data_IF_950165837107
#
_entry.id   IF_950165837107
#
_cell.length_a   1.000
_cell.length_b   1.000
_cell.length_c   1.000
_cell.angle_alpha   90.00
_cell.angle_beta   90.00
_cell.angle_gamma   90.00
#
_symmetry.space_group_name_H-M   'P 1'
#
loop_
_entity.id
_entity.type
_entity.pdbx_description
1 polymer ?
#
# COMPACT_ATOMS: atom_id res chain seq x y z
N UNK A 1 -40.32 27.87 -9.45
CA UNK A 1 -40.09 26.08 -9.38
C UNK A 1 -39.43 25.59 -10.29
N UNK A 2 -38.95 25.84 -11.83
CA UNK A 2 -38.24 25.44 -12.71
C UNK A 2 -36.56 25.80 -12.72
N UNK A 3 -36.51 27.05 -12.19
CA UNK A 3 -34.86 27.39 -11.75
C UNK A 3 -34.65 26.53 -10.93
N UNK A 4 -35.30 26.11 -9.41
CA UNK A 4 -34.66 25.63 -8.05
C UNK A 4 -34.19 24.46 -8.53
N UNK A 5 -35.24 23.43 -9.63
CA UNK A 5 -34.81 21.98 -9.94
C UNK A 5 -33.26 22.12 -10.90
N UNK A 6 -33.12 22.94 -11.45
CA UNK A 6 -31.80 23.39 -12.52
C UNK A 6 -30.98 23.08 -11.60
N UNK A 7 -30.62 24.50 -10.61
CA UNK A 7 -29.51 24.63 -9.75
C UNK A 7 -29.89 23.15 -8.83
N UNK A 8 -30.55 22.50 -7.79
CA UNK A 8 -30.09 21.40 -7.70
C UNK A 8 -29.69 19.95 -8.45
N UNK A 9 -29.76 19.78 -10.24
CA UNK A 9 -29.24 18.97 -10.59
C UNK A 9 -28.09 19.46 -11.08
N UNK A 10 -27.43 20.64 -11.02
CA UNK A 10 -26.00 20.85 -11.31
C UNK A 10 -25.30 20.91 -10.15
N UNK A 11 -25.39 20.86 -8.86
CA UNK A 11 -25.48 20.79 -7.55
C UNK A 11 -24.96 19.26 -7.35
N UNK A 12 -25.78 18.53 -7.68
CA UNK A 12 -25.65 16.60 -8.12
C UNK A 12 -24.64 16.90 -9.10
N UNK A 13 -24.53 16.83 -9.75
CA UNK A 13 -23.79 16.62 -11.12
C UNK A 13 -21.89 17.24 -10.69
N UNK A 14 -21.82 18.05 -9.96
CA UNK A 14 -20.75 18.68 -9.28
C UNK A 14 -19.96 18.08 -8.14
N UNK A 15 -21.16 17.34 -7.47
CA UNK A 15 -21.30 16.44 -5.93
C UNK A 15 -20.65 15.13 -6.41
N UNK A 16 -20.72 15.11 -7.35
CA UNK A 16 -20.91 13.57 -8.26
C UNK A 16 -19.21 13.10 -8.49
N UNK A 17 -18.60 14.27 -9.52
CA UNK A 17 -17.33 14.37 -9.82
C UNK A 17 -16.24 14.47 -8.79
N UNK A 18 -16.88 14.94 -7.61
CA UNK A 18 -15.59 15.06 -6.20
C UNK A 18 -15.16 14.13 -5.49
N UNK A 19 -15.50 12.87 -5.95
CA UNK A 19 -14.14 11.66 -5.49
C UNK A 19 -13.29 11.47 -6.12
N UNK A 20 -12.58 11.73 -5.42
CA UNK A 20 -11.05 11.52 -5.75
C UNK A 20 -10.55 10.30 -5.07
N UNK A 21 -10.37 9.41 -6.41
CA UNK A 21 -10.40 8.04 -6.32
C UNK A 21 -8.54 7.92 -6.08
N UNK A 22 -8.33 7.12 -5.33
CA UNK A 22 -7.11 6.55 -5.05
C UNK A 22 -6.27 6.76 -6.24
N UNK A 23 -4.98 6.94 -6.52
CA UNK A 23 -4.22 6.31 -7.18
C UNK A 23 -3.78 5.16 -7.78
N UNK A 24 -3.35 4.87 -8.50
CA UNK A 24 -2.68 3.56 -9.08
C UNK A 24 -1.40 3.37 -8.11
N UNK A 25 -1.23 2.14 -6.91
CA UNK A 25 -0.33 1.99 -6.32
C UNK A 25 1.01 2.07 -7.11
N UNK A 26 1.89 2.18 -6.13
CA UNK A 26 3.55 2.44 -7.21
C UNK A 26 4.41 1.50 -6.10
N UNK A 27 4.60 0.35 -6.38
CA UNK A 27 5.67 -0.60 -6.02
C UNK A 27 7.40 0.09 -6.16
N UNK A 28 8.18 -0.34 -5.62
CA UNK A 28 9.54 -0.12 -5.74
C UNK A 28 10.36 -0.07 -6.98
N UNK A 29 9.76 -0.96 -8.11
CA UNK A 29 10.06 -1.18 -9.05
C UNK A 29 9.96 -0.45 -10.30
N UNK A 30 8.28 0.50 -10.14
CA UNK A 30 8.05 1.48 -10.70
C UNK A 30 8.12 2.71 -10.20
N UNK A 31 8.65 3.26 -8.98
CA UNK A 31 9.30 4.35 -8.48
C UNK A 31 10.56 4.52 -8.62
N UNK A 32 11.57 2.99 -8.64
CA UNK A 32 13.08 3.13 -9.50
C UNK A 32 12.81 3.45 -10.86
N UNK A 33 11.83 3.28 -11.85
CA UNK A 33 12.23 3.52 -13.20
C UNK A 33 11.85 4.59 -13.56
N UNK A 34 10.47 5.10 -13.02
CA UNK A 34 10.02 6.46 -13.22
C UNK A 34 10.37 7.30 -12.65
N UNK A 35 11.03 7.30 -11.19
CA UNK A 35 11.55 9.14 -10.87
C UNK A 35 12.59 9.41 -11.44
N UNK A 36 12.74 10.69 -11.61
CA UNK A 36 14.12 11.12 -12.09
C UNK A 36 15.62 11.36 -11.48
N UNK A 37 15.04 11.61 -9.99
CA UNK A 37 16.13 11.61 -9.03
C UNK A 37 15.24 10.20 -7.74
N UNK A 38 16.55 9.74 -7.10
CA UNK A 38 16.35 8.81 -6.23
C UNK A 38 17.65 9.38 -4.90
N UNK A 39 17.40 9.86 -3.74
CA UNK A 39 17.86 10.23 -2.56
C UNK A 39 18.08 9.36 -1.52
N UNK A 40 18.78 9.36 -0.30
CA UNK A 40 18.88 9.31 0.93
C UNK A 40 19.03 10.61 1.80
N UNK A 41 18.18 11.25 2.54
CA UNK A 41 18.40 12.58 3.31
C UNK A 41 18.06 12.43 4.66
N UNK A 42 18.08 13.80 4.96
CA UNK A 42 17.64 14.00 6.36
C UNK A 42 17.03 15.06 6.54
N UNK A 43 15.52 15.06 6.88
CA UNK A 43 14.74 16.44 6.78
C UNK A 43 15.29 17.15 8.26
N UNK A 44 15.68 18.42 7.69
CA UNK A 44 16.08 19.34 8.87
C UNK A 44 15.14 20.40 9.28
N UNK A 45 14.24 20.51 8.40
CA UNK A 45 12.62 21.73 8.39
C UNK A 45 11.27 21.01 7.50
N UNK A 46 10.47 21.30 8.18
CA UNK A 46 9.21 21.37 7.46
C UNK A 46 8.22 22.57 7.83
N UNK A 47 8.32 23.54 6.52
CA UNK A 47 7.71 24.94 6.53
C UNK A 47 6.19 25.18 6.09
N UNK A 48 5.25 25.64 6.82
CA UNK A 48 4.07 25.60 5.55
C UNK A 48 4.31 27.20 5.77
N UNK A 49 3.69 27.90 4.38
CA UNK A 49 3.62 29.44 3.84
C UNK A 49 2.60 29.64 4.09
N UNK A 50 1.56 30.57 4.77
CA UNK A 50 0.22 30.77 4.10
C UNK A 50 0.09 32.14 3.22
N UNK A 51 -0.21 32.31 2.67
CA UNK A 51 -0.39 33.55 1.83
C UNK A 51 -2.08 33.83 1.47
N UNK A 52 -1.91 35.55 1.79
CA UNK A 52 -3.86 35.89 1.87
C UNK A 52 -3.93 36.44 -0.02
N UNK A 53 -4.88 35.23 0.04
CA UNK A 53 -5.11 35.95 -1.88
C UNK A 53 -5.96 36.76 -1.70
N UNK A 54 -6.95 37.13 -0.90
CA UNK A 54 -7.71 37.89 -0.61
C UNK A 54 -8.34 37.87 0.95
N UNK A 55 -9.56 39.13 1.11
CA UNK A 55 -9.99 38.97 2.58
C UNK A 55 -10.87 37.90 3.11
N UNK A 56 -11.12 36.72 2.12
CA UNK A 56 -11.68 35.61 2.25
C UNK A 56 -10.84 34.26 2.16
N UNK A 57 -9.88 34.01 1.25
CA UNK A 57 -9.27 33.04 0.85
C UNK A 57 -7.58 33.09 1.08
N UNK A 58 -7.02 32.24 1.40
CA UNK A 58 -5.85 32.21 1.75
C UNK A 58 -5.51 30.67 1.20
N UNK A 59 -4.34 30.67 0.56
CA UNK A 59 -3.38 29.43 0.25
C UNK A 59 -2.33 28.84 1.31
N UNK A 60 -1.76 28.10 1.10
CA UNK A 60 -0.72 27.68 2.48
C UNK A 60 -0.15 26.35 1.15
N UNK A 61 1.14 26.82 1.17
CA UNK A 61 2.10 25.89 0.47
C UNK A 61 2.94 25.12 2.21
N UNK A 62 3.34 23.70 1.58
CA UNK A 62 3.74 23.74 2.35
C UNK A 62 5.17 22.89 1.93
N UNK A 63 6.76 22.63 2.24
CA UNK A 63 7.67 22.54 1.94
C UNK A 63 8.71 21.62 2.95
N UNK A 64 8.98 20.70 2.91
CA UNK A 64 10.43 19.99 3.03
C UNK A 64 11.67 20.43 3.04
N UNK A 65 12.71 20.61 3.76
CA UNK A 65 14.17 21.27 3.23
C UNK A 65 14.66 19.69 4.25
N UNK A 66 15.65 19.14 2.62
CA UNK A 66 16.12 17.81 3.27
C UNK A 66 17.62 17.86 2.86
N UNK A 67 18.58 17.69 3.94
CA UNK A 67 20.00 17.88 3.17
C UNK A 67 20.34 15.97 3.08
N UNK A 68 21.06 16.51 1.87
CA UNK A 68 21.46 15.24 0.79
C UNK A 68 22.01 14.34 1.44
N UNK A 69 22.11 13.38 1.98
CA UNK A 69 22.94 12.62 2.38
C UNK A 69 24.02 11.50 1.13
N UNK A 70 23.05 11.22 0.32
CA UNK A 70 23.18 10.18 -0.77
C UNK A 70 22.61 10.21 -2.04
N UNK A 71 22.54 9.84 -2.89
CA UNK A 71 21.94 10.09 -4.55
C UNK A 71 22.13 8.82 -4.91
N UNK A 72 21.47 8.00 -5.27
CA UNK A 72 21.24 6.57 -5.98
C UNK A 72 20.70 6.64 -7.27
N UNK A 73 20.21 7.94 -7.74
CA UNK A 73 19.59 8.04 -9.41
C UNK A 73 19.56 9.64 -9.11
N UNK A 74 20.16 9.81 -10.42
CA UNK A 74 19.74 11.16 -11.16
C UNK A 74 20.68 12.24 -10.66
N UNK A 75 20.71 13.47 -11.17
CA UNK A 75 21.82 14.37 -10.43
C UNK A 75 21.18 15.81 -9.88
N UNK A 76 21.28 15.43 -8.78
CA UNK A 76 20.80 16.89 -7.82
C UNK A 76 22.25 17.55 -7.11
N UNK A 77 22.43 18.82 -7.47
CA UNK A 77 23.47 19.40 -7.38
C UNK A 77 23.77 20.31 -5.91
N UNK A 78 22.88 19.87 -5.22
CA UNK A 78 22.74 20.79 -4.01
C UNK A 78 22.84 19.72 -3.01
N UNK A 79 23.63 20.48 -2.05
CA UNK A 79 23.58 19.36 -1.14
C UNK A 79 22.27 19.54 0.21
N UNK A 80 21.32 20.60 -0.05
CA UNK A 80 20.04 20.46 0.37
C UNK A 80 18.87 20.91 -0.73
N UNK A 81 17.84 20.37 -0.68
CA UNK A 81 17.39 20.54 -1.59
C UNK A 81 15.52 20.90 -0.67
N UNK A 82 14.57 21.61 -1.74
CA UNK A 82 13.66 21.80 -1.08
C UNK A 82 12.26 21.45 -1.49
N UNK A 83 11.31 20.71 -1.11
CA UNK A 83 10.39 19.89 -1.78
C UNK A 83 8.85 20.37 -1.80
N UNK A 84 8.12 20.79 -2.30
CA UNK A 84 7.23 21.33 -2.12
C UNK A 84 5.90 20.10 -1.59
N UNK A 85 4.58 19.62 -1.25
CA UNK A 85 3.84 18.82 -0.95
C UNK A 85 2.59 19.09 0.02
N UNK A 86 1.45 18.69 0.20
CA UNK A 86 0.41 19.03 0.49
C UNK A 86 -0.40 17.58 1.43
N UNK A 87 -0.15 17.86 2.74
CA UNK A 87 -0.23 17.17 3.84
C UNK A 87 -1.63 16.95 4.10
N UNK A 88 -2.30 17.76 3.00
CA UNK A 88 -3.85 17.26 3.88
C UNK A 88 -5.07 16.51 2.68
N UNK A 89 -4.31 15.72 1.59
CA UNK A 89 -4.76 15.13 0.80
C UNK A 89 -5.04 13.92 1.18
N UNK A 90 -6.65 13.27 1.56
CA UNK A 90 -7.01 11.96 2.19
C UNK A 90 -7.14 11.30 1.11
N UNK A 91 -7.06 11.41 -0.32
CA UNK A 91 -7.11 10.24 -1.22
C UNK A 91 -6.93 11.18 -2.37
N UNK A 92 -5.88 10.50 -3.39
CA UNK A 92 -5.16 9.54 -2.66
C UNK A 92 -4.21 10.33 -1.55
N UNK A 93 -3.77 9.17 -0.76
CA UNK A 93 -2.52 9.99 0.26
C UNK A 93 -0.93 10.79 0.30
N UNK A 94 -1.49 11.77 1.12
CA UNK A 94 -0.36 12.59 0.46
C UNK A 94 1.37 12.12 1.04
N UNK A 95 2.14 12.52 0.10
CA UNK A 95 3.66 12.89 0.32
C UNK A 95 3.98 13.37 1.79
N UNK A 96 4.48 12.55 2.62
CA UNK A 96 4.81 13.10 4.41
C UNK A 96 6.25 13.31 4.43
N UNK A 97 6.45 13.97 4.99
CA UNK A 97 8.05 14.60 5.55
C UNK A 97 8.17 14.92 7.00
N UNK A 98 8.88 14.37 8.36
CA UNK A 98 8.90 14.77 9.25
C UNK A 98 10.17 15.19 10.01
N UNK A 99 10.19 16.43 10.29
CA UNK A 99 11.14 17.16 10.86
C UNK A 99 12.15 16.05 11.54
N UNK A 100 13.51 16.07 11.74
CA UNK A 100 14.47 15.37 12.32
C UNK A 100 14.35 13.73 12.12
N UNK A 101 14.09 13.40 10.66
CA UNK A 101 13.66 12.22 10.95
C UNK A 101 14.68 11.75 9.05
N UNK A 102 15.07 10.51 9.05
CA UNK A 102 15.72 10.08 7.67
C UNK A 102 14.85 9.71 6.78
N UNK A 103 15.08 10.20 5.40
CA UNK A 103 13.83 9.74 4.03
C UNK A 103 14.41 9.04 2.78
N UNK A 104 14.00 8.12 2.50
CA UNK A 104 14.19 7.74 0.91
C UNK A 104 13.09 8.29 0.44
N UNK A 105 13.50 9.18 -0.20
CA UNK A 105 12.65 10.24 -1.22
C UNK A 105 13.24 9.87 -2.93
N UNK A 106 11.60 9.20 -3.36
CA UNK A 106 11.95 9.50 -5.10
C UNK A 106 11.16 10.76 -5.59
N UNK A 107 12.05 11.41 -6.61
CA UNK A 107 11.63 12.41 -6.86
C UNK A 107 11.33 12.81 -8.67
N UNK A 108 10.32 13.60 -8.97
CA UNK A 108 10.69 14.30 -10.20
C UNK A 108 11.07 15.59 -10.03
N UNK A 109 11.82 16.46 -11.13
CA UNK A 109 12.02 17.65 -11.30
C UNK A 109 11.09 18.48 -12.46
N UNK A 110 11.10 19.54 -12.17
CA UNK A 110 10.13 20.55 -13.49
C UNK A 110 10.79 21.75 -12.88
N UNK A 111 11.42 22.37 -14.22
CA UNK A 111 11.83 23.87 -13.90
C UNK A 111 12.63 24.28 -12.72
N UNK A 112 13.45 23.26 -12.49
CA UNK A 112 14.55 23.14 -11.12
C UNK A 112 13.61 23.50 -9.74
N UNK A 113 12.70 22.80 -9.78
CA UNK A 113 12.03 22.55 -8.51
C UNK A 113 11.30 20.88 -8.50
N UNK A 114 11.84 20.20 -7.36
CA UNK A 114 11.39 18.80 -7.13
C UNK A 114 10.45 18.54 -6.18
N UNK A 115 9.33 17.50 -6.93
CA UNK A 115 8.13 17.34 -6.39
C UNK A 115 8.12 15.82 -5.75
N UNK A 116 7.88 15.63 -4.92
CA UNK A 116 7.66 14.03 -4.78
C UNK A 116 7.15 13.06 -5.54
N UNK A 117 7.73 12.05 -6.13
CA UNK A 117 7.17 11.31 -7.40
C UNK A 117 6.22 10.09 -6.49
N UNK A 118 4.96 9.79 -6.82
CA UNK A 118 3.77 9.17 -6.69
C UNK A 118 3.43 9.41 -5.24
N UNK A 119 3.39 10.88 -4.64
CA UNK A 119 3.07 10.97 -3.72
C UNK A 119 3.11 10.41 -2.09
N UNK A 120 2.52 9.98 -1.54
CA UNK A 120 2.54 8.70 -0.52
C UNK A 120 4.01 7.59 -0.57
N UNK A 121 3.77 7.07 -1.72
CA UNK A 121 4.81 6.16 -2.22
C UNK A 121 6.08 6.19 -2.59
N UNK A 122 6.00 7.71 -3.13
CA UNK A 122 7.61 8.05 -3.17
C UNK A 122 8.37 8.94 -1.86
N UNK A 123 7.41 9.07 -1.02
CA UNK A 123 8.22 9.21 0.34
C UNK A 123 8.40 8.44 1.45
N UNK A 124 9.76 8.29 2.05
CA UNK A 124 9.60 6.47 2.85
C UNK A 124 10.36 7.17 4.27
N UNK A 125 10.11 7.43 5.19
CA UNK A 125 10.58 7.71 6.15
C UNK A 125 10.98 6.37 7.24
N UNK A 126 11.95 5.84 7.02
CA UNK A 126 12.59 5.14 7.53
C UNK A 126 13.52 4.61 8.09
N UNK A 127 13.78 4.13 9.39
CA UNK A 127 14.95 3.72 9.96
C UNK A 127 16.17 3.23 9.69
N UNK A 128 17.71 3.12 10.10
CA UNK A 128 18.65 3.18 9.66
C UNK A 128 18.66 1.63 8.45
N UNK A 129 18.38 0.57 8.81
CA UNK A 129 18.21 -0.51 8.73
C UNK A 129 17.08 -0.83 6.99
N UNK A 130 15.78 -0.35 7.31
CA UNK A 130 14.95 -0.05 6.26
C UNK A 130 15.98 0.83 5.38
N UNK A 131 16.66 1.86 5.45
CA UNK A 131 16.90 2.47 4.51
C UNK A 131 18.17 1.65 3.91
N UNK A 132 19.05 0.89 4.58
CA UNK A 132 19.78 0.03 4.02
C UNK A 132 19.54 -0.90 3.39
N UNK A 133 18.15 -1.65 3.49
CA UNK A 133 17.82 -2.96 2.99
C UNK A 133 17.03 -1.93 1.82
N UNK A 134 16.96 -0.87 1.46
CA UNK A 134 15.95 -0.56 0.42
C UNK A 134 17.35 0.03 -0.57
N UNK A 135 17.97 0.71 -0.14
CA UNK A 135 19.28 0.50 -1.22
C UNK A 135 19.81 -0.23 -1.69
N UNK A 136 20.02 -1.18 -1.38
CA UNK A 136 20.17 -2.70 -1.57
C UNK A 136 19.45 -2.71 -2.94
N UNK A 137 17.67 -2.96 -2.38
CA UNK A 137 17.11 -3.59 -3.62
C UNK A 137 17.04 -2.48 -4.63
N UNK A 138 17.01 -0.88 -3.69
CA UNK A 138 17.00 -0.47 -5.46
C UNK A 138 17.93 -0.52 -6.46
N UNK A 139 19.52 -0.84 -5.94
CA UNK A 139 20.83 -1.12 -6.89
C UNK A 139 20.58 -3.08 -7.49
N UNK A 140 20.02 -3.28 -6.84
CA UNK A 140 19.56 -5.15 -7.41
C UNK A 140 19.09 -4.70 -8.87
N UNK A 141 17.68 -3.79 -8.51
CA UNK A 141 16.59 -3.53 -10.10
C UNK A 141 16.97 -2.77 -10.60
N UNK A 142 17.77 -1.57 -10.17
CA UNK A 142 18.52 -1.01 -11.29
C UNK A 142 19.19 -1.84 -12.28
N UNK A 143 20.10 -2.29 -11.68
CA UNK A 143 20.89 -3.64 -12.60
C UNK A 143 20.39 -4.58 -13.39
N UNK A 144 19.06 -5.18 -12.67
CA UNK A 144 17.80 -6.07 -13.94
C UNK A 144 17.70 -5.62 -14.64
N UNK A 145 16.90 -4.33 -14.53
CA UNK A 145 16.54 -2.98 -16.02
C UNK A 145 17.15 -2.92 -16.82
N UNK A 146 18.64 -3.06 -16.71
CA UNK A 146 19.59 -3.17 -17.70
C UNK A 146 20.03 -4.77 -18.41
N UNK A 147 19.54 -5.48 -18.01
CA UNK A 147 19.54 -6.86 -18.61
C UNK A 147 18.56 -6.73 -20.17
N UNK A 148 19.38 -7.04 -21.00
CA UNK A 148 18.77 -7.37 -22.69
C UNK A 148 18.19 -8.21 -22.75
N UNK A 149 18.19 -9.40 -21.93
CA UNK A 149 17.34 -10.47 -22.24
C UNK A 149 16.41 -10.42 -21.50
N UNK A 150 15.14 -10.31 -22.11
CA UNK A 150 13.73 -10.53 -21.43
C UNK A 150 13.77 -11.84 -20.93
N UNK A 151 13.66 -12.62 -20.81
CA UNK A 151 13.08 -13.61 -20.10
C UNK A 151 14.31 -13.83 -18.85
N UNK A 152 15.68 -13.60 -19.20
CA UNK A 152 16.41 -13.47 -18.17
C UNK A 152 16.36 -12.42 -17.51
N UNK A 153 15.72 -11.14 -18.13
CA UNK A 153 15.47 -9.91 -16.71
C UNK A 153 14.09 -10.51 -16.37
N UNK A 154 13.07 -11.22 -16.53
CA UNK A 154 12.11 -11.20 -15.56
C UNK A 154 12.49 -12.49 -14.67
N UNK A 155 13.10 -13.43 -15.07
CA UNK A 155 13.45 -14.23 -13.68
C UNK A 155 13.88 -13.77 -12.60
N UNK A 156 14.95 -12.98 -13.10
CA UNK A 156 15.62 -11.99 -11.72
C UNK A 156 14.09 -11.24 -11.46
N UNK A 157 13.87 -10.27 -11.99
CA UNK A 157 12.73 -9.73 -11.31
C UNK A 157 11.67 -10.35 -10.65
N UNK A 158 11.54 -11.62 -10.77
CA UNK A 158 10.63 -12.52 -10.04
C UNK A 158 11.35 -12.75 -8.78
N UNK A 159 12.86 -13.33 -8.74
CA UNK A 159 13.35 -13.35 -7.81
C UNK A 159 13.70 -12.51 -6.99
N UNK A 160 14.37 -10.97 -7.35
CA UNK A 160 13.95 -9.72 -6.54
C UNK A 160 12.73 -9.80 -6.02
N UNK A 161 11.36 -9.85 -7.03
CA UNK A 161 10.31 -9.21 -5.60
C UNK A 161 10.05 -10.76 -4.89
N UNK A 162 10.56 -11.87 -4.98
CA UNK A 162 10.35 -12.87 -3.54
C UNK A 162 11.55 -12.19 -2.55
N UNK A 163 12.78 -11.67 -2.62
CA UNK A 163 13.68 -10.90 -1.94
C UNK A 163 12.55 -10.03 -0.88
N UNK A 164 12.21 -8.95 -1.88
CA UNK A 164 11.50 -7.86 -1.45
C UNK A 164 10.47 -8.29 -0.10
N UNK A 165 9.33 -9.21 -1.15
CA UNK A 165 8.59 -10.30 0.01
C UNK A 165 8.96 -10.80 1.60
N UNK A 166 10.12 -11.27 1.03
CA UNK A 166 10.72 -11.93 2.64
C UNK A 166 10.96 -10.96 3.60
N UNK A 167 11.38 -9.59 3.27
CA UNK A 167 11.58 -8.83 4.34
C UNK A 167 10.88 -7.22 4.56
N UNK A 168 10.62 -7.34 6.00
CA UNK A 168 9.23 -6.54 6.57
C UNK A 168 9.29 -5.31 6.02
N UNK A 169 11.09 -4.45 5.61
CA UNK A 169 10.81 -3.11 4.96
C UNK A 169 10.03 -2.84 4.08
N UNK A 170 10.10 -4.06 3.07
CA UNK A 170 9.92 -3.98 1.61
C UNK A 170 9.03 -5.14 1.31
N UNK A 171 8.39 -5.51 2.46
CA UNK A 171 7.34 -6.40 2.01
C UNK A 171 6.30 -6.46 1.01
N UNK A 172 5.53 -5.33 1.45
CA UNK A 172 4.88 -5.06 0.20
C UNK A 172 5.12 -4.43 -0.94
N UNK A 173 6.32 -4.18 -0.99
CA UNK A 173 7.10 -4.10 -2.72
C UNK A 173 7.38 -5.10 -3.48
N UNK A 174 7.27 -6.13 -2.73
CA UNK A 174 7.32 -7.58 -3.78
C UNK A 174 6.07 -8.33 -3.42
N UNK A 175 4.93 -8.48 -2.79
CA UNK A 175 3.72 -8.92 -2.09
C UNK A 175 2.57 -8.43 -3.52
N UNK A 176 2.91 -7.13 -3.29
CA UNK A 176 1.89 -6.29 -4.15
C UNK A 176 2.03 -6.65 -5.83
N UNK A 177 3.59 -6.55 -6.51
CA UNK A 177 3.30 -6.90 -7.96
C UNK A 177 3.62 -8.69 -7.71
N UNK A 178 3.72 -9.55 -6.71
CA UNK A 178 3.61 -11.01 -7.09
C UNK A 178 2.13 -11.01 -7.34
N UNK A 179 1.32 -10.49 -5.99
CA UNK A 179 -0.19 -10.66 -6.01
C UNK A 179 -1.03 -9.44 -6.27
N UNK A 180 -1.05 -8.86 -6.92
CA UNK A 180 -1.71 -7.44 -7.38
C UNK A 180 -3.04 -7.71 -7.07
N UNK A 181 -3.81 -8.69 -7.80
CA UNK A 181 -5.00 -8.73 -7.25
C UNK A 181 -5.84 -9.29 -5.69
N UNK A 182 -4.58 -9.46 -4.51
CA UNK A 182 -5.04 -9.97 -3.38
C UNK A 182 -4.89 -8.72 -2.79
N UNK A 183 -4.80 -7.59 -2.99
CA UNK A 183 -4.48 -6.24 -2.33
C UNK A 183 -5.74 -6.08 -2.08
N UNK A 184 -6.64 -4.83 -1.07
CA UNK A 184 -7.69 -4.22 -1.24
C UNK A 184 -7.29 -2.87 -2.42
N UNK A 185 -6.41 -2.71 -3.12
CA UNK A 185 -5.82 -1.58 -3.69
C UNK A 185 -5.82 -1.94 -5.07
N UNK A 186 -6.28 -3.42 -5.46
CA UNK A 186 -6.19 -3.61 -6.75
C UNK A 186 -7.02 -3.24 -7.68
N UNK A 187 -8.21 -3.23 -7.45
CA UNK A 187 -9.34 -2.41 -7.99
C UNK A 187 -8.78 -0.63 -8.58
N UNK A 188 -7.76 -0.27 -7.99
CA UNK A 188 -7.09 0.84 -8.68
C UNK A 188 -6.25 0.53 -9.39
N UNK A 189 -5.19 -0.94 -9.64
CA UNK A 189 -4.47 -1.34 -10.73
C UNK A 189 -4.82 -0.97 -12.41
N UNK A 190 -4.41 -0.04 -12.63
CA UNK A 190 -4.53 -0.04 -14.16
C UNK A 190 -3.28 -0.84 -14.92
N UNK A 191 -2.80 -1.22 -14.28
CA UNK A 191 -1.45 -1.69 -15.16
C UNK A 191 -1.83 -3.39 -15.40
N UNK A 192 -1.06 -3.33 -16.69
CA UNK A 192 -0.88 -4.76 -16.98
C UNK A 192 0.19 -5.19 -17.31
N UNK A 193 1.22 -5.15 -15.61
CA UNK A 193 1.64 -5.86 -15.36
C UNK A 193 2.00 -7.26 -15.79
N UNK A 194 3.21 -7.92 -16.09
CA UNK A 194 3.56 -9.22 -16.10
C UNK A 194 2.66 -9.95 -14.65
N UNK A 195 2.15 -11.27 -15.38
CA UNK A 195 1.85 -11.88 -14.18
C UNK A 195 2.57 -12.83 -13.58
N UNK A 196 3.70 -12.00 -12.62
CA UNK A 196 4.61 -13.02 -11.81
C UNK A 196 4.35 -13.91 -11.04
N UNK A 197 3.46 -13.76 -10.38
CA UNK A 197 2.71 -15.05 -9.68
C UNK A 197 3.07 -16.49 -10.67
N UNK A 198 2.40 -16.64 -11.42
CA UNK A 198 2.45 -17.73 -12.34
C UNK A 198 4.17 -18.09 -12.83
N UNK A 199 5.51 -17.92 -12.69
CA UNK A 199 6.28 -17.71 -12.94
C UNK A 199 7.45 -18.66 -11.37
N UNK A 200 6.58 -18.14 -10.06
CA UNK A 200 6.92 -18.60 -8.88
C UNK A 200 7.39 -19.99 -9.11
N UNK A 201 8.56 -21.16 -8.98
CA UNK A 201 8.94 -21.69 -8.63
C UNK A 201 8.81 -22.65 -7.01
N UNK A 202 8.44 -23.59 -7.00
CA UNK A 202 8.12 -24.21 -5.50
C UNK A 202 9.32 -23.74 -4.35
N UNK A 203 10.23 -23.62 -4.28
CA UNK A 203 11.05 -23.44 -3.58
C UNK A 203 10.73 -21.96 -3.39
N UNK A 204 10.65 -20.67 -4.39
CA UNK A 204 10.21 -19.46 -4.05
C UNK A 204 8.80 -19.52 -2.84
N UNK A 205 8.08 -19.99 -3.80
CA UNK A 205 6.48 -20.76 -2.52
C UNK A 205 7.22 -20.98 -1.61
N UNK A 206 7.49 -21.77 -1.12
CA UNK A 206 8.08 -22.28 -0.05
C UNK A 206 8.57 -20.96 1.37
N UNK A 207 9.90 -20.23 0.88
CA UNK A 207 10.01 -19.24 1.10
C UNK A 207 9.35 -18.42 1.32
N UNK A 208 8.28 -17.84 0.37
CA UNK A 208 7.33 -16.58 0.56
C UNK A 208 6.26 -17.33 2.05
N UNK A 209 6.18 -18.76 1.65
CA UNK A 209 5.23 -19.17 3.31
C UNK A 209 6.11 -19.23 4.16
N UNK A 210 7.49 -19.38 4.84
CA UNK A 210 8.40 -19.17 5.77
C UNK A 210 8.17 -17.45 5.82
N UNK A 211 8.02 -16.42 5.09
CA UNK A 211 8.26 -15.16 5.52
C UNK A 211 7.02 -14.69 5.72
N UNK A 212 5.49 -15.18 5.33
CA UNK A 212 4.21 -15.19 6.02
C UNK A 212 4.05 -15.95 7.37
N UNK A 213 4.60 -17.19 7.83
CA UNK A 213 4.32 -17.19 9.34
C UNK A 213 5.42 -16.50 9.88
N UNK A 214 5.98 -16.01 9.65
CA UNK A 214 7.37 -15.07 10.47
C UNK A 214 6.55 -13.44 10.66
N UNK A 215 5.87 -12.90 9.28
CA UNK A 215 5.31 -11.96 9.72
C UNK A 215 4.10 -11.77 10.87
N UNK A 216 3.38 -12.90 10.59
CA UNK A 216 1.91 -12.99 11.37
C UNK A 216 2.11 -12.64 12.84
N UNK A 217 3.37 -12.56 13.27
CA UNK A 217 3.84 -12.19 14.59
C UNK A 217 3.80 -10.86 14.82
N UNK A 218 3.76 -10.15 13.66
CA UNK A 218 4.20 -8.82 13.67
C UNK A 218 3.01 -7.92 13.58
N UNK A 219 1.38 -7.95 14.37
CA UNK A 219 0.12 -7.25 13.97
C UNK A 219 -0.82 -7.39 12.83
N UNK A 220 0.40 -7.52 11.50
CA UNK A 220 -0.69 -7.71 10.43
C UNK A 220 -0.56 -8.75 9.15
N UNK A 221 -1.09 -9.74 9.10
CA UNK A 221 -0.91 -11.14 8.06
C UNK A 221 -1.26 -10.52 6.44
N UNK A 222 0.02 -9.67 5.65
CA UNK A 222 -0.15 -9.98 4.39
C UNK A 222 -0.88 -10.95 3.51
N UNK A 223 -1.82 -10.37 3.44
CA UNK A 223 -2.89 -11.06 2.47
C UNK A 223 -2.70 -11.81 1.03
N UNK A 224 -1.74 -10.92 0.34
CA UNK A 224 -1.11 -11.22 -0.86
C UNK A 224 0.13 -12.53 -0.34
N UNK A 225 0.70 -12.31 0.44
CA UNK A 225 1.19 -13.49 0.40
C UNK A 225 0.61 -14.85 1.13
N UNK A 226 -0.46 -14.85 1.74
CA UNK A 226 -1.65 -16.26 2.06
C UNK A 226 -1.75 -16.76 0.50
N UNK A 227 -2.90 -15.66 -0.64
CA UNK A 227 -2.65 -16.12 -1.20
C UNK A 227 -1.78 -16.75 -2.44
N UNK A 228 -0.60 -16.31 -2.39
CA UNK A 228 0.48 -16.97 -3.36
C UNK A 228 1.05 -18.13 -2.94
N UNK A 229 0.52 -18.49 -1.62
CA UNK A 229 1.13 -19.60 -1.15
C UNK A 229 0.29 -20.98 -0.12
N UNK A 230 -1.45 -20.03 -0.61
CA UNK A 230 -2.40 -20.97 -0.31
C UNK A 230 -2.37 -22.10 -0.64
N UNK A 231 -2.21 -22.88 -2.13
CA UNK A 231 -2.15 -23.85 -2.98
C UNK A 231 -1.27 -24.68 -2.46
N UNK A 232 -1.46 -25.59 -1.78
CA UNK A 232 -0.81 -27.02 -1.35
C UNK A 232 -0.38 -26.63 0.55
N UNK A 233 -0.77 -25.68 0.97
CA UNK A 233 -1.16 -25.53 2.33
C UNK A 233 -2.05 -25.13 3.17
N UNK A 234 -2.99 -25.50 2.41
CA UNK A 234 -4.42 -25.07 3.10
C UNK A 234 -4.61 -25.03 4.23
N UNK A 235 -4.65 -26.27 4.65
CA UNK A 235 -5.00 -26.56 6.26
C UNK A 235 -4.14 -25.51 7.52
N UNK A 236 -2.77 -25.56 7.11
CA UNK A 236 -1.59 -24.41 7.66
C UNK A 236 -2.32 -23.12 7.31
N UNK A 237 -2.41 -22.53 6.52
CA UNK A 237 -2.69 -21.13 5.96
C UNK A 237 -4.36 -20.84 6.83
N UNK A 238 -5.40 -21.60 6.41
CA UNK A 238 -6.51 -21.76 7.18
C UNK A 238 -6.17 -21.66 8.55
N UNK A 239 -5.85 -22.46 9.40
CA UNK A 239 -5.46 -22.34 11.03
C UNK A 239 -4.62 -21.14 11.26
N UNK A 240 -4.05 -20.49 10.40
CA UNK A 240 -3.02 -18.99 10.94
C UNK A 240 -3.92 -17.93 10.54
N UNK A 241 -4.89 -17.90 9.61
CA UNK A 241 -5.58 -16.87 9.03
C UNK A 241 -7.17 -16.79 10.12
N UNK A 242 -7.55 -17.87 10.77
CA UNK A 242 -8.50 -17.94 11.97
C UNK A 242 -7.52 -17.68 13.51
N UNK A 243 -6.37 -18.03 13.21
CA UNK A 243 -6.01 -17.30 15.03
C UNK A 243 -5.81 -15.65 14.49
N UNK A 244 -5.51 -15.25 13.54
CA UNK A 244 -5.66 -13.74 13.26
C UNK A 244 -7.26 -13.35 13.03
N UNK A 245 -7.94 -13.91 12.21
CA UNK A 245 -9.43 -13.47 12.60
C UNK A 245 -9.78 -13.38 14.22
N UNK A 246 -9.63 -14.01 14.97
CA UNK A 246 -9.91 -14.21 15.98
C UNK A 246 -9.62 -12.96 17.15
N UNK A 247 -7.99 -13.33 16.80
CA UNK A 247 -7.58 -11.88 17.04
C UNK A 247 -8.01 -10.43 16.98
N UNK A 248 -8.64 -10.12 15.84
CA UNK A 248 -9.72 -9.18 15.44
C UNK A 248 -10.67 -8.69 16.10
N UNK A 249 -11.37 -9.59 17.14
CA UNK A 249 -12.42 -9.17 17.52
C UNK A 249 -12.28 -8.41 18.49
N UNK A 250 -11.03 -8.01 19.14
CA UNK A 250 -11.31 -7.45 20.34
C UNK A 250 -10.40 -5.84 20.10
N UNK A 251 -10.06 -6.01 18.52
CA UNK A 251 -9.47 -4.52 18.17
C UNK A 251 -10.78 -3.69 17.97
N UNK A 252 -10.43 -2.37 17.75
CA UNK A 252 -11.14 -1.51 17.58
C UNK A 252 -11.31 -1.00 15.87
N UNK A 253 -10.40 -1.44 15.55
CA UNK A 253 -10.04 -1.24 13.93
C UNK A 253 -10.47 -2.48 13.45
N UNK A 254 -11.19 -4.13 13.21
CA UNK A 254 -11.51 -4.81 12.51
C UNK A 254 -12.15 -4.49 11.23
N UNK A 255 -11.88 -3.34 10.44
CA UNK A 255 -12.41 -3.08 9.02
C UNK A 255 -11.99 -4.05 7.86
N UNK A 256 -10.76 -4.86 8.35
CA UNK A 256 -10.77 -5.47 7.13
C UNK A 256 -11.05 -7.62 7.57
N UNK A 257 -11.66 -7.44 8.70
CA UNK A 257 -11.93 -8.91 8.95
C UNK A 257 -12.58 -9.52 7.57
N UNK A 258 -13.59 -8.53 7.18
CA UNK A 258 -14.05 -9.37 5.79
C UNK A 258 -13.22 -10.22 5.11
N UNK A 259 -11.93 -9.49 4.64
CA UNK A 259 -10.94 -10.39 3.98
C UNK A 259 -10.41 -11.39 4.31
N UNK A 260 -10.41 -12.03 5.42
CA UNK A 260 -10.57 -12.67 6.15
C UNK A 260 -11.17 -13.91 6.38
N UNK A 261 -12.97 -13.39 6.13
CA UNK A 261 -13.70 -14.15 6.02
C UNK A 261 -14.10 -14.35 5.02
N UNK A 262 -13.45 -13.84 3.69
CA UNK A 262 -13.88 -14.16 2.68
C UNK A 262 -12.67 -15.29 2.21
N UNK A 263 -11.78 -15.51 2.44
CA UNK A 263 -11.03 -16.38 2.44
C UNK A 263 -11.08 -17.62 3.04
N UNK A 264 -11.90 -17.57 4.01
CA UNK A 264 -12.02 -18.64 4.98
C UNK A 264 -13.49 -19.03 4.97
N UNK A 265 -14.50 -18.46 4.16
CA UNK A 265 -15.55 -18.68 3.79
C UNK A 265 -16.12 -20.36 2.91
N UNK A 266 -14.83 -20.94 1.93
CA UNK A 266 -14.86 -22.15 1.56
C UNK A 266 -14.84 -23.23 2.73
N UNK A 267 -14.13 -22.87 4.06
CA UNK A 267 -14.60 -23.72 4.92
C UNK A 267 -16.00 -24.24 5.68
N UNK A 268 -16.97 -23.40 5.36
CA UNK A 268 -18.07 -23.51 5.87
C UNK A 268 -19.13 -22.14 4.17
N UNK A 269 -19.05 -23.56 2.89
CA UNK A 269 -20.00 -22.35 2.50
C UNK A 269 -21.49 -22.12 2.66
N UNK A 270 -22.35 -22.19 3.35
CA UNK A 270 -23.07 -21.94 3.69
C UNK A 270 -23.76 -20.28 3.26
N UNK A 271 -24.91 -20.69 2.87
CA UNK A 271 -25.78 -19.11 2.91
C UNK A 271 -25.74 -18.59 4.30
N UNK A 272 -25.60 -18.72 5.00
CA UNK A 272 -26.02 -17.91 6.48
C UNK A 272 -24.20 -17.83 6.35
N UNK A 273 -23.18 -17.97 6.03
CA UNK A 273 -21.67 -17.57 5.98
C UNK A 273 -21.67 -16.63 4.99
N UNK A 274 -22.22 -16.58 3.92
CA UNK A 274 -22.25 -15.85 2.70
C UNK A 274 -22.59 -15.11 3.25
N UNK A 275 -23.95 -14.30 3.57
CA UNK A 275 -25.10 -13.80 4.54
C UNK A 275 -24.39 -12.51 5.72
N UNK A 276 -23.57 -13.25 6.51
CA UNK A 276 -22.70 -12.87 7.83
C UNK A 276 -21.36 -11.73 6.76
N UNK A 277 -20.80 -12.19 5.98
CA UNK A 277 -19.49 -11.62 4.94
C UNK A 277 -20.65 -9.95 4.72
N UNK A 278 -21.30 -10.01 3.88
CA UNK A 278 -22.92 -8.92 3.57
C UNK A 278 -22.79 -8.48 4.44
N UNK A 279 -23.43 -8.67 5.51
CA UNK A 279 -24.30 -8.10 6.84
C UNK A 279 -22.69 -7.30 7.67
N UNK A 280 -21.23 -8.00 7.64
CA UNK A 280 -19.81 -7.48 7.91
C UNK A 280 -19.88 -5.98 6.89
N UNK A 281 -19.99 -6.03 6.13
CA UNK A 281 -19.54 -4.90 4.79
C UNK A 281 -20.62 -3.81 5.12
N UNK A 282 -22.10 -4.25 5.53
CA UNK A 282 -23.00 -3.24 5.51
C UNK A 282 -22.61 -2.49 6.92
N UNK A 283 -21.91 -3.15 7.95
CA UNK A 283 -22.03 -2.95 9.49
C UNK A 283 -20.90 -1.51 9.68
N UNK A 284 -19.72 -1.74 8.62
CA UNK A 284 -18.17 -1.88 8.71
C UNK A 284 -18.27 -0.09 8.35
N UNK A 285 -19.25 0.43 7.99
CA UNK A 285 -20.20 2.15 7.47
C UNK A 285 -21.30 2.88 8.71
N UNK A 286 -21.66 1.93 9.52
CA UNK A 286 -22.55 2.51 10.85
C UNK A 286 -21.64 3.18 11.93
N UNK A 287 -22.73 3.79 13.01
CA UNK A 287 -21.85 4.33 13.79
C UNK A 287 -21.72 3.41 14.96
N UNK A 288 -22.34 2.52 15.10
CA UNK A 288 -22.40 1.23 15.99
C UNK A 288 -21.56 0.26 15.75
N UNK A 289 -20.63 0.33 14.74
CA UNK A 289 -19.87 -1.00 13.57
C UNK A 289 -19.12 -1.79 14.36
N UNK A 290 -18.57 -1.59 15.97
CA UNK A 290 -17.65 -2.39 16.23
C UNK A 290 -18.48 -3.05 17.44
N UNK A 291 -19.45 -2.67 18.46
CA UNK A 291 -20.42 -3.71 18.50
C UNK A 291 -21.01 -4.93 17.80
N UNK A 292 -21.48 -4.55 16.66
CA UNK A 292 -22.03 -5.37 15.64
C UNK A 292 -21.44 -6.12 15.02
N UNK A 293 -20.25 -5.25 14.28
CA UNK A 293 -19.27 -6.02 13.89
C UNK A 293 -18.54 -7.28 14.31
N UNK A 294 -18.17 -7.27 15.49
CA UNK A 294 -17.38 -8.13 16.72
C UNK A 294 -18.71 -9.13 16.85
N UNK A 295 -19.95 -9.01 16.89
CA UNK A 295 -20.91 -10.10 16.99
C UNK A 295 -20.77 -11.34 15.65
N UNK A 296 -21.10 -10.09 14.58
CA UNK A 296 -20.87 -10.71 13.32
C UNK A 296 -19.61 -11.73 13.09
N UNK A 297 -18.17 -11.18 13.14
CA UNK A 297 -17.76 -11.66 13.13
C UNK A 297 -16.95 -13.32 13.88
N UNK A 298 -17.78 -12.87 15.51
CA UNK A 298 -18.08 -14.40 16.23
C UNK A 298 -18.58 -15.20 15.87
N UNK A 299 -20.06 -14.57 15.24
CA UNK A 299 -20.90 -15.71 14.91
C UNK A 299 -20.22 -16.56 13.70
N UNK A 300 -19.48 -15.69 12.56
CA UNK A 300 -18.73 -16.54 11.32
C UNK A 300 -17.60 -17.34 12.19
N UNK A 301 -16.95 -17.35 12.95
CA UNK A 301 -15.81 -18.47 13.33
C UNK A 301 -16.64 -19.21 14.19
N UNK A 302 -17.52 -19.11 14.79
CA UNK A 302 -18.49 -20.58 15.53
C UNK A 302 -19.06 -21.45 14.07
N UNK A 303 -19.32 -20.75 13.24
CA UNK A 303 -20.01 -21.31 11.76
C UNK A 303 -18.91 -22.19 11.00
N UNK A 304 -17.86 -21.38 10.66
CA UNK A 304 -16.75 -22.28 10.19
C UNK A 304 -15.88 -23.59 11.52
N UNK A 305 -15.74 -23.19 12.53
CA UNK A 305 -15.34 -24.07 13.70
C UNK A 305 -16.45 -25.25 13.71
N UNK A 306 -17.69 -25.34 13.90
CA UNK A 306 -18.41 -26.01 14.21
C UNK A 306 -19.03 -26.82 12.75
N UNK A 307 -18.32 -27.05 11.60
CA UNK A 307 -18.13 -27.98 10.50
C UNK A 307 -19.39 -29.05 11.17
N UNK A 308 -20.69 -29.09 10.29
CA UNK A 308 -21.84 -30.57 10.49
C UNK A 308 -20.75 -31.87 9.63
#
# INVERSE_FOLDING_TARGET
MKKLFFIICLFWFYAANAITYPISPRPLRMLVSESKHIIVGHVIKVEKITRKINRKQSDTDTFAYIVVNERLQGSIKDDTIKIEFEPGMICPASDMYYENTDVLAFLDEENGKYATHALSYGSKTLDKEGIAIYKERIQEIQSILKVDNTIEQLKQTVEWLVKCAENHYTQWEGTFELSPDSHFMSFYSRSKAPDFELLLSNDQKERLKTALIKSADQSYLDLGLVDLVYEGNENEIDALMLKNLKALVDEDYNWFASDYMQRLVHLNNSDEANKLIKDFDDVIMDYDKDKKGKAIILKFISLIENKP
#
